data_IF_141881998208
#
_entry.id   IF_141881998208
#
_cell.length_a   1.000
_cell.length_b   1.000
_cell.length_c   1.000
_cell.angle_alpha   90.00
_cell.angle_beta   90.00
_cell.angle_gamma   90.00
#
_symmetry.space_group_name_H-M   'P 1'
#
loop_
_entity.id
_entity.type
_entity.pdbx_description
1 polymer ?
#
# COMPACT_ATOMS: atom_id res chain seq x y z
N UNK A 1 1.95 -5.95 -19.08
CA UNK A 1 2.31 -6.92 -18.12
C UNK A 1 3.53 -8.11 -19.56
N UNK A 2 4.27 -8.16 -19.22
CA UNK A 2 5.09 -9.21 -19.67
C UNK A 2 3.76 -10.70 -20.31
N UNK A 3 3.87 -10.84 -21.44
CA UNK A 3 3.06 -12.32 -21.97
C UNK A 3 3.13 -13.71 -21.10
N UNK A 4 4.33 -13.95 -20.66
CA UNK A 4 4.66 -15.15 -19.74
C UNK A 4 4.16 -15.36 -18.53
N UNK A 5 4.03 -14.16 -17.97
CA UNK A 5 3.37 -13.27 -16.85
C UNK A 5 1.77 -14.20 -16.17
N UNK A 6 1.14 -13.28 -17.29
CA UNK A 6 -0.26 -13.91 -17.90
C UNK A 6 -0.71 -15.44 -17.93
N UNK A 7 0.19 -16.10 -18.59
CA UNK A 7 0.24 -17.41 -18.55
C UNK A 7 0.51 -18.36 -17.79
N UNK A 8 1.38 -17.89 -16.75
CA UNK A 8 2.02 -18.22 -15.69
C UNK A 8 0.67 -18.33 -14.42
N UNK A 9 -0.08 -17.15 -14.29
CA UNK A 9 -0.70 -16.57 -13.55
C UNK A 9 -2.16 -17.29 -14.08
N UNK A 10 -2.59 -17.55 -14.92
CA UNK A 10 -3.65 -18.29 -15.64
C UNK A 10 -3.82 -19.68 -15.46
N UNK A 11 -2.55 -20.63 -15.26
CA UNK A 11 -2.35 -22.13 -15.50
C UNK A 11 -2.00 -21.98 -13.81
N UNK A 12 -1.77 -21.30 -13.04
CA UNK A 12 -2.12 -21.02 -11.76
C UNK A 12 -3.65 -21.17 -11.10
N UNK A 13 -4.45 -20.27 -11.48
CA UNK A 13 -5.84 -20.41 -11.18
C UNK A 13 -6.60 -21.72 -11.84
N UNK A 14 -6.25 -22.13 -13.12
CA UNK A 14 -6.34 -23.05 -13.45
C UNK A 14 -6.58 -24.63 -12.71
N UNK A 15 -4.97 -24.52 -11.90
CA UNK A 15 -4.47 -25.61 -11.46
C UNK A 15 -4.91 -25.77 -9.58
N UNK A 16 -5.18 -24.69 -9.03
CA UNK A 16 -5.45 -24.44 -7.77
C UNK A 16 -6.98 -24.14 -7.86
N UNK A 17 -7.92 -23.68 -8.64
CA UNK A 17 -9.50 -23.66 -8.44
C UNK A 17 -10.39 -24.66 -9.50
N UNK A 18 -11.35 -24.73 -8.28
CA UNK A 18 -11.92 -25.84 -9.10
C UNK A 18 -12.72 -24.96 -9.97
N UNK A 19 -14.01 -25.40 -11.32
CA UNK A 19 -14.51 -24.72 -11.60
C UNK A 19 -15.65 -24.26 -11.18
N UNK A 20 -16.00 -24.78 -10.21
CA UNK A 20 -17.19 -23.92 -9.65
C UNK A 20 -16.89 -22.55 -8.76
N UNK A 21 -15.65 -22.72 -8.35
CA UNK A 21 -14.88 -21.84 -7.41
C UNK A 21 -14.53 -20.51 -8.33
N UNK A 22 -14.07 -21.50 -9.93
CA UNK A 22 -13.72 -19.98 -10.52
C UNK A 22 -14.56 -19.18 -10.96
N UNK A 23 -15.94 -19.92 -11.06
CA UNK A 23 -17.24 -18.99 -11.50
C UNK A 23 -17.31 -18.14 -10.19
N UNK A 24 -17.68 -18.44 -9.33
CA UNK A 24 -17.53 -17.27 -7.84
C UNK A 24 -16.47 -16.55 -7.85
N UNK A 25 -14.98 -16.97 -8.31
CA UNK A 25 -14.49 -16.03 -8.43
C UNK A 25 -14.33 -14.88 -9.50
N UNK A 26 -14.72 -15.13 -10.35
CA UNK A 26 -14.98 -14.14 -11.30
C UNK A 26 -16.23 -13.29 -11.12
N UNK A 27 -17.06 -13.97 -10.43
CA UNK A 27 -18.31 -13.44 -10.11
C UNK A 27 -18.11 -12.32 -9.09
N UNK A 28 -17.50 -12.54 -8.13
CA UNK A 28 -16.74 -11.58 -6.77
C UNK A 28 -15.98 -10.15 -7.61
N UNK A 29 -15.35 -10.51 -8.62
CA UNK A 29 -14.45 -9.57 -9.60
C UNK A 29 -15.68 -8.86 -10.35
N UNK A 30 -16.69 -9.21 -10.51
CA UNK A 30 -17.68 -8.56 -11.93
C UNK A 30 -17.91 -8.90 -12.89
N UNK A 31 -17.45 -10.28 -12.76
CA UNK A 31 -16.99 -10.79 -14.38
C UNK A 31 -17.71 -11.37 -14.47
N UNK A 32 -18.66 -12.14 -15.39
CA UNK A 32 -19.63 -12.83 -15.95
C UNK A 32 -18.51 -14.06 -16.12
N UNK A 33 -18.51 -14.96 -16.04
CA UNK A 33 -17.37 -16.36 -16.70
C UNK A 33 -18.41 -16.88 -17.33
N UNK A 34 -19.32 -16.59 -17.91
CA UNK A 34 -20.17 -17.17 -19.19
C UNK A 34 -19.60 -16.45 -20.66
N UNK A 35 -19.24 -15.56 -20.17
CA UNK A 35 -18.62 -14.49 -21.32
C UNK A 35 -17.58 -14.07 -21.57
N UNK A 36 -16.57 -15.19 -21.05
CA UNK A 36 -14.98 -15.72 -20.87
C UNK A 36 -14.91 -16.52 -22.30
N UNK A 37 -13.99 -15.91 -22.98
CA UNK A 37 -13.58 -17.05 -24.27
C UNK A 37 -13.26 -18.06 -23.67
N UNK A 38 -13.01 -19.41 -23.99
CA UNK A 38 -12.70 -20.47 -24.23
C UNK A 38 -13.79 -21.90 -23.57
N UNK A 39 -13.45 -23.10 -24.20
CA UNK A 39 -14.62 -24.38 -23.48
C UNK A 39 -14.25 -24.70 -21.95
N UNK A 40 -13.07 -24.59 -22.57
CA UNK A 40 -12.38 -25.24 -21.15
C UNK A 40 -12.16 -24.57 -20.14
N UNK A 41 -11.82 -25.02 -18.34
CA UNK A 41 -11.58 -24.49 -17.26
C UNK A 41 -10.12 -23.96 -17.71
N UNK A 42 -8.88 -24.19 -17.88
CA UNK A 42 -8.03 -23.42 -18.17
C UNK A 42 -8.06 -22.24 -19.46
N UNK A 43 -8.36 -22.80 -20.73
CA UNK A 43 -8.85 -21.46 -21.81
C UNK A 43 -9.49 -20.62 -20.37
N UNK A 44 -10.81 -20.40 -20.14
CA UNK A 44 -11.51 -19.26 -18.80
C UNK A 44 -11.11 -18.63 -18.51
N UNK A 45 -9.45 -19.37 -17.45
CA UNK A 45 -8.90 -18.89 -16.63
C UNK A 45 -7.97 -17.86 -17.27
N UNK A 46 -7.22 -17.82 -18.41
CA UNK A 46 -6.58 -17.56 -19.58
C UNK A 46 -7.41 -15.75 -19.80
N UNK A 47 -8.53 -16.38 -20.43
CA UNK A 47 -9.24 -15.07 -20.82
C UNK A 47 -9.53 -14.29 -19.76
N UNK A 48 -9.98 -14.77 -18.38
CA UNK A 48 -10.14 -14.20 -16.81
C UNK A 48 -9.17 -13.00 -16.67
N UNK A 49 -8.25 -13.91 -16.81
CA UNK A 49 -6.83 -13.01 -16.35
C UNK A 49 -6.42 -12.05 -17.72
N UNK A 50 -6.50 -12.12 -18.85
CA UNK A 50 -6.61 -11.18 -20.16
C UNK A 50 -7.78 -10.39 -19.73
N UNK A 51 -8.98 -10.08 -19.41
CA UNK A 51 -10.04 -9.40 -19.17
C UNK A 51 -9.23 -8.82 -18.82
N UNK A 52 -9.09 -8.69 -17.22
CA UNK A 52 -8.58 -7.94 -16.00
C UNK A 52 -7.32 -7.14 -16.43
N UNK A 53 -6.46 -7.93 -17.19
CA UNK A 53 -5.31 -7.34 -17.15
C UNK A 53 -5.72 -5.87 -18.77
N UNK A 54 -6.65 -6.10 -19.68
CA UNK A 54 -7.28 -5.23 -19.98
C UNK A 54 -7.77 -4.04 -19.49
N UNK A 55 -8.66 -4.33 -18.32
CA UNK A 55 -8.97 -2.94 -17.44
C UNK A 55 -8.15 -2.81 -16.55
N UNK A 56 -6.74 -2.58 -16.45
CA UNK A 56 -6.05 -2.17 -15.36
C UNK A 56 -6.54 -3.08 -14.19
N UNK A 57 -7.10 -4.19 -13.98
CA UNK A 57 -7.72 -4.63 -12.64
C UNK A 57 -6.99 -5.69 -12.23
N UNK A 58 -5.69 -5.77 -12.40
CA UNK A 58 -5.19 -6.98 -12.13
C UNK A 58 -4.48 -7.12 -11.18
N UNK A 59 -4.32 -5.80 -10.41
CA UNK A 59 -4.58 -5.97 -8.37
C UNK A 59 -5.72 -6.65 -8.08
N UNK A 60 -6.53 -5.89 -8.14
CA UNK A 60 -8.01 -6.55 -7.70
C UNK A 60 -8.03 -8.19 -7.86
N UNK A 61 -7.54 -8.39 -8.92
CA UNK A 61 -7.44 -9.84 -9.03
C UNK A 61 -6.41 -10.68 -7.72
N UNK A 62 -5.22 -10.51 -7.90
CA UNK A 62 -4.31 -10.66 -6.76
C UNK A 62 -4.68 -10.42 -5.23
N UNK A 63 -5.55 -9.12 -5.05
CA UNK A 63 -6.09 -9.14 -3.84
C UNK A 63 -7.27 -10.21 -3.39
N UNK A 64 -7.89 -10.24 -4.29
CA UNK A 64 -9.06 -11.42 -4.84
C UNK A 64 -8.89 -12.51 -4.19
N UNK A 65 -7.49 -13.18 -4.70
CA UNK A 65 -7.02 -14.02 -4.40
C UNK A 65 -6.59 -14.53 -2.79
N UNK A 66 -5.46 -13.18 -2.53
CA UNK A 66 -5.20 -12.90 -1.07
C UNK A 66 -6.07 -13.37 0.09
N UNK A 67 -7.49 -12.48 -0.39
CA UNK A 67 -8.53 -12.95 0.39
C UNK A 67 -8.97 -13.91 0.60
N UNK A 68 -9.13 -14.73 -0.53
CA UNK A 68 -9.97 -16.16 -0.25
C UNK A 68 -9.11 -17.45 0.07
N UNK A 69 -7.11 -17.05 -0.54
CA UNK A 69 -6.75 -18.49 0.02
C UNK A 69 -5.47 -17.96 0.11
N UNK A 70 -4.91 -17.41 1.57
CA UNK A 70 -3.75 -16.52 1.89
C UNK A 70 -2.61 -17.46 1.67
N UNK A 71 -2.94 -18.76 1.89
CA UNK A 71 -1.68 -19.70 1.63
C UNK A 71 -0.91 -19.75 0.53
N UNK A 72 -1.91 -19.26 -0.82
CA UNK A 72 -1.73 -19.06 -2.12
C UNK A 72 -0.88 -17.87 -2.29
N UNK A 73 -1.04 -16.88 -1.79
CA UNK A 73 -0.75 -15.33 -2.64
C UNK A 73 0.82 -15.06 -2.22
N UNK A 74 1.59 -16.13 -1.34
CA UNK A 74 2.52 -15.77 -1.58
C UNK A 74 3.53 -16.77 -3.11
N UNK A 75 3.34 -17.49 -3.56
CA UNK A 75 3.77 -17.89 -4.33
C UNK A 75 3.13 -17.35 -5.81
N UNK A 76 1.69 -16.55 -5.57
CA UNK A 76 1.65 -15.87 -6.69
C UNK A 76 2.31 -14.39 -7.04
N UNK A 77 2.86 -13.72 -5.59
CA UNK A 77 3.69 -12.58 -5.89
C UNK A 77 4.61 -12.87 -6.45
N UNK A 78 5.13 -14.23 -6.03
CA UNK A 78 6.73 -14.66 -6.38
C UNK A 78 6.36 -14.25 -8.22
N UNK A 79 5.50 -15.20 -8.52
CA UNK A 79 5.37 -15.36 -10.03
C UNK A 79 5.22 -13.58 -10.62
N UNK A 80 4.57 -12.80 -9.74
CA UNK A 80 3.97 -11.49 -10.46
C UNK A 80 5.37 -10.65 -10.06
N UNK A 81 6.11 -10.89 -9.35
CA UNK A 81 7.45 -9.94 -9.28
C UNK A 81 8.62 -10.48 -9.69
N UNK A 82 8.68 -11.71 -10.09
CA UNK A 82 9.80 -12.02 -10.68
C UNK A 82 9.65 -11.57 -12.57
N UNK A 83 8.09 -11.39 -12.74
CA UNK A 83 7.65 -10.92 -13.87
C UNK A 83 8.05 -9.50 -14.08
N UNK A 84 7.74 -8.36 -12.80
CA UNK A 84 8.02 -7.03 -12.95
C UNK A 84 9.54 -6.92 -12.63
N UNK A 85 10.35 -7.20 -12.24
CA UNK A 85 11.62 -6.82 -11.97
C UNK A 85 12.32 -6.71 -13.33
N UNK A 86 11.55 -7.23 -14.57
CA UNK A 86 12.59 -7.24 -15.80
C UNK A 86 11.79 -6.03 -16.80
N UNK A 87 11.66 -4.74 -16.24
CA UNK A 87 11.61 -3.78 -17.00
C UNK A 87 12.84 -3.12 -16.46
N UNK A 88 13.27 -1.85 -17.57
CA UNK A 88 14.80 -1.46 -16.93
C UNK A 88 14.50 -0.20 -16.40
N UNK A 89 14.60 0.02 -15.27
CA UNK A 89 14.40 1.31 -15.05
C UNK A 89 14.69 2.52 -15.73
N UNK A 90 13.43 3.14 -16.19
CA UNK A 90 13.56 4.38 -16.80
C UNK A 90 13.65 5.45 -16.16
N UNK A 91 15.10 5.84 -16.21
CA UNK A 91 14.89 7.39 -15.52
C UNK A 91 14.01 8.57 -15.17
N UNK A 92 14.17 8.35 -13.58
CA UNK A 92 14.17 9.59 -12.83
C UNK A 92 14.52 10.85 -13.12
N UNK A 93 14.88 12.19 -13.33
CA UNK A 93 15.21 13.01 -13.04
C UNK A 93 15.97 13.40 -12.24
N UNK A 94 16.93 13.31 -11.50
CA UNK A 94 17.33 14.04 -10.17
C UNK A 94 17.34 15.43 -10.45
N UNK A 95 16.26 16.16 -9.62
CA UNK A 95 15.98 17.81 -9.45
C UNK A 95 17.01 17.67 -8.59
N UNK A 96 18.58 18.25 -8.84
CA UNK A 96 19.67 19.03 -8.39
C UNK A 96 19.80 20.51 -8.13
N UNK A 97 19.43 21.00 -7.32
CA UNK A 97 19.59 22.70 -6.95
C UNK A 97 19.94 23.15 -8.38
N UNK A 98 19.10 24.47 -8.66
CA UNK A 98 19.74 25.85 -9.14
C UNK A 98 19.09 26.45 -9.57
N UNK A 99 18.67 28.01 -9.40
CA UNK A 99 18.32 29.27 -9.74
C UNK A 99 17.38 29.65 -10.60
N UNK A 100 16.43 30.57 -9.23
CA UNK A 100 16.25 31.53 -9.11
C UNK A 100 15.89 32.82 -10.28
N UNK A 101 14.93 33.61 -10.60
CA UNK A 101 14.12 34.38 -11.61
C UNK A 101 13.92 34.51 -13.17
N UNK A 102 12.33 34.66 -13.07
CA UNK A 102 11.90 36.43 -13.19
C UNK A 102 10.00 35.54 -13.62
N UNK A 103 9.46 36.45 -12.76
CA UNK A 103 7.72 36.67 -13.17
C UNK A 103 7.83 38.27 -13.43
N UNK A 104 7.41 37.99 -14.83
CA UNK A 104 7.18 39.58 -15.66
C UNK A 104 5.42 40.09 -15.10
N UNK A 105 5.69 40.93 -14.72
CA UNK A 105 4.19 41.43 -13.82
C UNK A 105 3.84 42.71 -15.08
N UNK A 106 2.63 42.43 -15.57
CA UNK A 106 1.95 43.37 -15.83
C UNK A 106 0.12 43.09 -16.90
N UNK A 107 0.27 41.79 -17.59
CA UNK A 107 -0.93 41.42 -18.13
C UNK A 107 -2.07 40.62 -17.62
N UNK A 108 -1.66 40.02 -16.42
CA UNK A 108 -2.98 38.94 -16.01
C UNK A 108 -3.80 39.71 -14.69
N UNK A 109 -3.50 40.88 -14.80
CA UNK A 109 -4.53 41.13 -13.42
C UNK A 109 -5.78 41.28 -14.15
N UNK A 110 -6.38 41.69 -15.27
CA UNK A 110 -7.73 41.92 -16.08
C UNK A 110 -8.26 40.38 -16.31
N UNK A 111 -8.04 39.48 -16.84
CA UNK A 111 -8.50 38.70 -17.24
C UNK A 111 -9.20 37.43 -16.22
N UNK A 112 -8.23 37.80 -14.81
CA UNK A 112 -8.51 36.94 -13.72
C UNK A 112 -10.22 37.06 -12.97
N UNK A 113 -10.86 38.43 -13.64
CA UNK A 113 -11.25 38.89 -12.67
C UNK A 113 -13.28 38.48 -13.22
N UNK A 114 -13.40 38.19 -14.72
CA UNK A 114 -14.30 37.82 -15.18
C UNK A 114 -14.40 36.22 -15.43
N UNK A 115 -13.32 35.53 -15.48
CA UNK A 115 -13.34 33.91 -15.07
C UNK A 115 -13.59 33.57 -14.34
N UNK A 116 -13.97 34.48 -12.81
CA UNK A 116 -14.24 34.10 -11.31
C UNK A 116 -16.11 33.67 -11.09
N UNK A 117 -16.65 34.52 -11.77
CA UNK A 117 -17.61 34.52 -11.41
C UNK A 117 -18.97 33.17 -12.26
N UNK A 118 -18.06 32.83 -13.68
CA UNK A 118 -19.08 32.10 -14.26
C UNK A 118 -18.66 30.76 -13.92
N UNK A 119 -16.96 30.59 -13.36
CA UNK A 119 -16.84 29.20 -13.15
C UNK A 119 -17.29 29.06 -11.41
N UNK A 120 -17.95 29.95 -10.74
CA UNK A 120 -18.46 29.12 -9.31
C UNK A 120 -19.71 28.32 -9.51
N UNK A 121 -20.22 28.59 -10.54
CA UNK A 121 -21.53 27.45 -10.52
C UNK A 121 -21.49 26.44 -11.58
N UNK A 122 -20.44 25.77 -12.23
CA UNK A 122 -20.13 25.28 -13.47
C UNK A 122 -19.23 23.71 -12.70
N UNK A 123 -18.77 23.99 -11.79
CA UNK A 123 -17.93 23.31 -10.98
C UNK A 123 -18.53 22.00 -10.11
N UNK A 124 -19.58 22.86 -9.67
CA UNK A 124 -20.44 21.56 -8.76
C UNK A 124 -21.13 20.22 -8.95
N UNK A 125 -21.23 20.93 -10.77
CA UNK A 125 -21.76 19.27 -11.47
C UNK A 125 -21.08 18.14 -12.06
N UNK A 126 -19.58 18.57 -12.04
CA UNK A 126 -18.93 17.61 -12.68
C UNK A 126 -17.21 16.96 -12.61
N UNK A 127 -17.23 16.77 -11.13
CA UNK A 127 -15.74 16.38 -11.04
C UNK A 127 -15.31 16.45 -9.95
N UNK A 128 -15.25 14.77 -9.61
CA UNK A 128 -14.74 14.19 -8.47
C UNK A 128 -13.14 14.92 -8.73
N UNK A 129 -12.93 15.30 -7.23
CA UNK A 129 -10.91 15.71 -7.81
C UNK A 129 -10.59 13.77 -7.46
N UNK A 130 -9.27 14.10 -8.09
CA UNK A 130 -9.03 12.34 -8.12
C UNK A 130 -8.42 12.53 -6.50
N UNK A 131 -9.33 11.58 -5.89
CA UNK A 131 -8.38 11.21 -4.62
C UNK A 131 -7.32 10.78 -4.43
N UNK A 132 -6.45 11.93 -4.36
CA UNK A 132 -4.93 11.63 -4.29
C UNK A 132 -5.04 10.29 -2.87
N UNK A 133 -4.81 9.05 -3.79
CA UNK A 133 -4.53 7.71 -3.23
C UNK A 133 -3.45 8.50 -2.31
N UNK A 134 -3.57 8.08 -0.69
CA UNK A 134 -2.33 7.86 0.22
C UNK A 134 -1.19 7.13 -0.40
N UNK A 135 -0.48 7.70 -0.63
CA UNK A 135 0.81 6.95 -0.70
C UNK A 135 1.93 6.47 -0.22
N UNK A 136 1.01 6.92 1.27
CA UNK A 136 1.87 6.52 2.89
C UNK A 136 0.38 5.80 3.91
N UNK A 137 1.31 4.94 4.36
CA UNK A 137 0.33 4.76 5.44
C UNK A 137 0.77 5.39 7.24
N UNK A 138 -0.20 5.58 7.98
CA UNK A 138 0.06 5.97 8.91
C UNK A 138 0.25 5.03 10.42
N UNK A 139 1.59 4.50 10.93
CA UNK A 139 1.34 3.25 11.83
C UNK A 139 1.46 4.18 13.14
N UNK A 140 0.66 3.99 14.20
CA UNK A 140 0.72 4.23 15.54
C UNK A 140 1.85 3.41 16.68
N UNK A 141 2.02 3.55 17.20
CA UNK A 141 2.63 2.71 18.27
C UNK A 141 2.36 3.20 20.01
N UNK A 142 2.10 2.66 20.67
CA UNK A 142 1.47 3.29 21.96
C UNK A 142 2.43 2.25 22.93
N UNK A 143 3.32 2.88 24.04
CA UNK A 143 4.22 2.14 24.69
C UNK A 143 3.58 2.72 26.28
N UNK A 144 3.55 1.85 27.21
CA UNK A 144 3.10 1.85 28.30
C UNK A 144 3.51 0.55 29.59
N UNK A 145 3.80 1.52 30.73
CA UNK A 145 4.36 0.96 31.84
C UNK A 145 3.90 -0.68 32.32
N UNK A 146 4.05 -1.30 32.28
CA UNK A 146 3.22 -2.39 32.59
C UNK A 146 3.16 -2.62 34.09
N UNK A 147 4.18 -1.81 34.86
CA UNK A 147 3.91 -1.99 36.70
C UNK A 147 2.65 -0.60 36.99
N UNK A 148 3.08 0.43 36.21
CA UNK A 148 1.81 1.23 36.52
C UNK A 148 0.62 1.44 35.59
N UNK A 149 0.67 1.22 34.55
CA UNK A 149 -0.10 1.13 33.89
C UNK A 149 -0.26 2.66 33.10
N UNK A 150 1.12 3.84 33.18
CA UNK A 150 1.05 4.79 32.89
C UNK A 150 1.08 4.71 31.38
N UNK A 151 1.86 5.38 30.50
CA UNK A 151 2.11 5.76 28.97
C UNK A 151 3.51 6.44 29.19
N UNK A 152 4.83 5.36 28.57
CA UNK A 152 6.08 6.26 28.73
C UNK A 152 6.22 6.91 27.68
N UNK A 153 6.36 8.36 28.27
CA UNK A 153 7.13 9.23 27.39
C UNK A 153 8.64 9.74 26.77
N UNK A 154 8.61 10.46 26.30
CA UNK A 154 10.07 10.48 25.23
C UNK A 154 10.68 9.04 25.97
N UNK A 155 10.06 7.91 24.74
CA UNK A 155 10.95 6.12 24.53
C UNK A 155 11.45 6.64 23.20
N UNK A 156 12.52 6.19 22.60
CA UNK A 156 12.74 5.77 21.46
C UNK A 156 12.58 4.72 20.75
N UNK A 157 11.58 4.86 20.36
CA UNK A 157 11.35 3.67 19.51
C UNK A 157 11.33 3.98 17.80
N UNK A 158 12.50 2.54 17.69
CA UNK A 158 13.04 2.31 16.51
C UNK A 158 12.13 1.53 15.46
N UNK A 159 11.85 1.63 14.54
CA UNK A 159 11.13 0.71 13.43
C UNK A 159 11.93 0.29 12.45
N UNK A 160 12.56 -0.73 12.35
CA UNK A 160 12.83 -1.64 11.21
C UNK A 160 12.22 -2.72 10.21
N UNK A 161 12.00 -2.00 8.93
CA UNK A 161 11.56 -2.47 8.16
C UNK A 161 12.35 -3.99 7.28
N UNK A 162 11.66 -5.10 6.64
CA UNK A 162 12.74 -6.28 6.07
C UNK A 162 13.56 -5.60 4.91
N UNK A 163 12.97 -4.45 4.27
CA UNK A 163 13.43 -3.90 3.09
C UNK A 163 15.30 -3.25 3.00
N UNK A 164 15.46 -3.80 4.67
CA UNK A 164 17.17 -3.55 4.28
C UNK A 164 17.34 -1.43 4.90
N UNK A 165 16.12 -1.07 4.68
CA UNK A 165 15.77 0.21 5.07
C UNK A 165 16.49 0.93 6.11
N UNK A 166 17.17 1.78 6.65
CA UNK A 166 17.49 2.54 7.89
C UNK A 166 16.07 2.08 8.66
N UNK A 167 16.56 1.97 10.22
CA UNK A 167 15.63 2.27 11.18
C UNK A 167 15.21 3.63 11.36
N UNK A 168 13.78 4.02 11.13
CA UNK A 168 12.91 5.04 11.28
C UNK A 168 12.51 4.70 12.47
N UNK A 169 13.20 6.33 12.88
CA UNK A 169 13.20 6.28 14.74
C UNK A 169 12.60 7.60 15.43
N UNK A 170 11.38 7.22 16.17
CA UNK A 170 10.36 7.85 16.58
C UNK A 170 10.82 8.55 18.26
N UNK A 171 10.20 9.39 18.47
CA UNK A 171 10.03 9.67 19.84
C UNK A 171 8.78 9.92 20.63
N UNK A 172 8.01 9.03 21.86
CA UNK A 172 7.02 9.32 22.31
C UNK A 172 7.08 10.46 22.78
N UNK A 173 5.24 10.67 22.23
CA UNK A 173 4.56 12.15 22.86
C UNK A 173 4.20 11.94 24.60
N UNK A 174 3.66 12.94 24.86
CA UNK A 174 3.33 13.05 25.91
C UNK A 174 2.27 11.79 26.76
N UNK A 175 1.64 11.14 25.47
CA UNK A 175 0.49 9.97 25.58
C UNK A 175 1.22 8.57 25.31
N UNK A 176 2.50 8.20 25.59
CA UNK A 176 3.52 7.80 24.77
C UNK A 176 3.25 7.22 23.31
N UNK A 177 2.87 7.94 22.46
CA UNK A 177 2.47 7.62 21.47
C UNK A 177 3.52 7.63 20.97
N UNK A 178 4.45 7.09 19.62
CA UNK A 178 5.27 7.22 18.46
C UNK A 178 4.12 6.76 17.27
N UNK A 179 4.50 7.81 16.07
CA UNK A 179 3.69 7.85 14.57
C UNK A 179 5.07 7.82 14.07
N UNK A 180 4.70 6.51 13.07
CA UNK A 180 5.61 6.58 11.94
C UNK A 180 4.50 6.53 10.43
N UNK A 181 4.93 6.98 9.76
CA UNK A 181 4.77 7.37 7.99
C UNK A 181 5.77 6.77 7.09
N UNK A 182 5.23 5.64 6.81
CA UNK A 182 5.98 4.45 6.13
C UNK A 182 4.84 4.48 4.96
N UNK A 183 5.91 4.56 3.49
CA UNK A 183 5.09 4.07 2.19
C UNK A 183 4.12 3.09 2.04
N UNK A 184 2.76 3.35 1.57
CA UNK A 184 1.90 2.25 1.22
C UNK A 184 2.46 0.45 0.91
N UNK A 185 3.86 1.01 0.14
CA UNK A 185 4.54 -0.54 0.07
C UNK A 185 5.00 -0.85 0.78
N UNK A 186 4.95 -1.02 1.88
CA UNK A 186 5.28 -1.87 3.54
C UNK A 186 3.89 -1.90 3.78
N UNK A 187 2.96 -1.46 3.70
CA UNK A 187 1.57 -2.01 4.27
C UNK A 187 1.80 -3.88 4.11
N UNK A 188 1.22 -4.45 5.35
CA UNK A 188 1.41 -5.94 5.92
C UNK A 188 2.72 -6.75 5.53
N UNK A 189 3.79 -5.77 5.56
CA UNK A 189 4.90 -6.15 5.96
C UNK A 189 5.69 -6.53 7.44
N UNK A 190 5.94 -7.40 7.51
CA UNK A 190 7.09 -7.50 8.51
C UNK A 190 8.08 -6.93 9.00
N UNK A 191 7.93 -6.19 10.58
CA UNK A 191 8.55 -5.48 11.10
C UNK A 191 9.21 -5.35 12.30
N UNK A 192 10.40 -5.09 12.84
CA UNK A 192 10.49 -4.96 13.98
C UNK A 192 10.82 -3.78 14.67
N UNK A 193 9.67 -3.74 16.05
CA UNK A 193 9.64 -2.68 16.75
C UNK A 193 10.67 -2.52 18.06
N UNK A 194 11.54 -1.94 18.09
CA UNK A 194 12.44 -1.98 18.88
C UNK A 194 12.60 -0.80 20.37
N UNK A 195 12.20 -0.51 21.43
CA UNK A 195 11.88 0.55 22.13
C UNK A 195 13.43 0.62 23.25
N UNK A 196 13.62 1.64 23.56
CA UNK A 196 14.60 2.53 24.38
C UNK A 196 14.22 3.03 25.03
N UNK A 197 14.06 3.05 26.39
CA UNK A 197 14.21 4.43 27.35
C UNK A 197 15.33 4.10 28.61
N UNK A 198 15.78 5.22 29.37
CA UNK A 198 16.58 4.61 30.44
C UNK A 198 15.89 4.02 31.48
N UNK A 199 16.36 3.49 32.07
CA UNK A 199 15.49 3.32 33.60
C UNK A 199 14.37 1.84 32.85
N UNK A 200 14.40 1.59 31.98
CA UNK A 200 13.70 0.18 31.55
C UNK A 200 14.32 -0.35 30.34
N UNK A 201 13.87 -1.73 30.67
CA UNK A 201 14.21 -2.66 29.61
C UNK A 201 14.33 -2.90 28.47
N UNK A 202 15.66 -3.16 27.81
CA UNK A 202 15.22 -2.62 25.92
C UNK A 202 14.37 -3.61 25.74
N UNK A 203 13.56 -2.96 24.93
CA UNK A 203 12.68 -4.08 24.05
C UNK A 203 12.46 -4.16 22.89
N UNK A 204 12.25 -5.72 22.37
CA UNK A 204 12.46 -5.93 21.15
C UNK A 204 11.32 -6.76 20.12
N UNK A 205 10.31 -6.26 19.47
CA UNK A 205 9.09 -7.19 19.00
C UNK A 205 9.16 -7.74 17.61
N UNK A 206 9.01 -8.45 16.72
CA UNK A 206 8.33 -8.55 15.02
C UNK A 206 6.84 -8.28 15.77
N UNK A 207 6.36 -7.17 14.27
CA UNK A 207 5.30 -7.39 14.32
C UNK A 207 4.70 -6.94 12.71
N UNK A 208 3.44 -7.02 12.62
CA UNK A 208 3.21 -6.52 11.21
C UNK A 208 2.57 -5.06 10.96
N UNK A 209 2.94 -4.90 9.95
CA UNK A 209 2.35 -3.28 9.48
C UNK A 209 0.96 -3.01 9.33
N UNK A 210 0.11 -3.07 9.47
CA UNK A 210 -1.24 -3.41 9.17
C UNK A 210 -2.10 -1.54 8.95
N UNK A 211 -2.12 -0.88 8.20
CA UNK A 211 -2.62 0.43 7.76
C UNK A 211 -4.06 0.72 8.64
N UNK A 212 -5.00 0.06 9.18
CA UNK A 212 -5.80 0.00 9.84
C UNK A 212 -6.45 -0.04 11.23
N UNK A 213 -5.31 -0.73 11.53
CA UNK A 213 -5.15 -1.06 13.42
C UNK A 213 -4.92 0.38 14.11
N UNK A 214 -5.84 -0.14 15.43
CA UNK A 214 -5.67 0.80 16.42
C UNK A 214 -4.46 0.88 16.42
N UNK A 215 -3.44 1.61 17.67
CA UNK A 215 -2.43 1.79 18.20
C UNK A 215 -1.90 0.61 19.00
N UNK A 216 -0.85 0.31 18.18
CA UNK A 216 -0.20 -0.93 18.49
C UNK A 216 0.33 -0.60 19.83
N UNK A 217 -0.11 -1.42 20.93
CA UNK A 217 -0.10 -1.34 22.64
C UNK A 217 1.37 -2.45 22.67
N UNK A 218 2.23 -1.52 23.56
CA UNK A 218 3.39 -2.41 23.66
C UNK A 218 3.85 -2.52 25.21
N UNK A 219 3.60 -3.28 25.87
CA UNK A 219 4.36 -2.86 27.20
C UNK A 219 5.38 -2.75 27.39
N UNK A 220 6.41 -2.56 28.21
CA UNK A 220 7.74 -2.38 29.01
C UNK A 220 8.10 -2.24 30.16
N UNK A 221 8.80 -3.14 30.66
CA UNK A 221 9.26 -3.27 32.07
C UNK A 221 10.52 -2.03 32.39
N UNK A 222 9.96 -1.84 33.61
CA UNK A 222 11.36 -1.29 34.50
C UNK A 222 12.78 -1.60 34.29
N UNK A 223 13.71 -1.14 34.39
CA UNK A 223 14.85 -2.31 34.82
C UNK A 223 15.08 -2.09 36.36
N UNK A 224 15.17 -3.13 37.00
CA UNK A 224 14.81 -3.44 38.77
C UNK A 224 16.01 -2.88 38.99
#
# INVERSE_FOLDING_TARGET
MNGRTKTQLAEFLAQHFSESELVLFASSLGVDYENLEGRSKKAKAFDLVAYMDRRGQTAALLKQIELERPHLSSQINEIWEMSSNNRPQKYQPSFSKTSTWLVGVGGIALFLLLAFVGWRWFVDGLGGEPTAVPDEITYQVKIQDVVSGMPVQQATVALTTSDGSAPDTQITDTNGIAVFHLPISQADSEAMVSVQKNGYRYFTQFITLKSEQLPQMILIEPDS
#
